data_IF_839040971021
#
_entry.id   IF_839040971021
#
_cell.length_a   1.000
_cell.length_b   1.000
_cell.length_c   1.000
_cell.angle_alpha   90.00
_cell.angle_beta   90.00
_cell.angle_gamma   90.00
#
_symmetry.space_group_name_H-M   'P 1'
#
loop_
_entity.id
_entity.type
_entity.pdbx_description
1 polymer ?
#
# COMPACT_ATOMS: atom_id res chain seq x y z
N UNK A 1 -13.56 8.54 4.56
CA UNK A 1 -12.20 9.24 3.73
C UNK A 1 -12.33 8.72 2.10
N UNK A 2 -12.33 10.25 1.63
CA UNK A 2 -12.17 9.94 0.16
C UNK A 2 -11.34 9.52 -0.50
N UNK A 3 -9.67 9.52 0.21
CA UNK A 3 -8.58 8.93 -0.07
C UNK A 3 -7.80 8.92 0.98
N UNK A 4 -6.94 7.60 1.13
CA UNK A 4 -5.68 7.40 1.53
C UNK A 4 -4.73 6.92 1.67
N UNK A 5 -3.92 6.89 2.09
CA UNK A 5 -2.38 6.80 1.50
C UNK A 5 -1.32 6.39 3.13
N UNK A 6 -1.41 5.14 3.05
CA UNK A 6 -0.37 4.47 3.77
C UNK A 6 1.12 3.74 3.57
N UNK A 7 1.83 4.29 4.36
CA UNK A 7 3.17 3.90 4.23
C UNK A 7 3.58 3.00 5.74
N UNK A 8 3.43 1.64 6.03
CA UNK A 8 3.16 1.36 7.67
C UNK A 8 4.70 1.00 6.98
N UNK A 9 5.73 1.35 8.05
CA UNK A 9 6.98 0.78 8.32
C UNK A 9 7.59 -1.26 8.11
N UNK A 10 8.26 -1.43 8.09
CA UNK A 10 8.77 -3.02 8.24
C UNK A 10 8.73 -3.69 9.68
N UNK A 11 9.33 -2.70 10.65
CA UNK A 11 8.70 -2.86 11.73
C UNK A 11 9.06 -1.46 12.78
N UNK A 12 8.34 -1.37 13.78
CA UNK A 12 7.94 -0.28 14.47
C UNK A 12 7.63 -0.38 15.99
N UNK A 13 7.22 0.45 16.49
CA UNK A 13 6.38 0.48 17.74
C UNK A 13 5.29 1.87 17.78
N UNK A 14 4.02 1.31 18.79
CA UNK A 14 3.19 2.29 19.08
C UNK A 14 3.24 3.06 19.89
N UNK A 15 2.60 4.59 19.91
CA UNK A 15 2.33 4.87 21.11
C UNK A 15 2.55 4.56 22.52
N UNK A 16 1.64 3.16 23.07
CA UNK A 16 1.90 2.20 23.99
C UNK A 16 2.57 0.75 24.33
N UNK A 17 3.82 1.16 23.34
CA UNK A 17 4.50 0.42 23.34
C UNK A 17 4.48 -1.20 22.16
N UNK A 18 3.31 -0.70 22.04
CA UNK A 18 2.65 -2.23 21.01
C UNK A 18 3.56 -2.26 19.90
N UNK A 19 3.71 -3.83 19.68
CA UNK A 19 4.83 -3.92 18.45
C UNK A 19 4.29 -4.42 17.34
N UNK A 20 5.04 -3.49 16.24
CA UNK A 20 4.39 -3.63 14.91
C UNK A 20 4.96 -4.08 14.12
N UNK A 21 4.55 -5.39 13.11
CA UNK A 21 5.63 -6.10 11.99
C UNK A 21 4.45 -6.22 11.07
N UNK A 22 5.41 -5.85 10.13
CA UNK A 22 4.43 -5.58 8.52
C UNK A 22 3.49 -7.08 8.50
N UNK A 23 4.23 -7.72 8.38
CA UNK A 23 3.21 -8.74 7.64
C UNK A 23 2.63 -9.79 8.60
N UNK A 24 2.61 -9.38 9.84
CA UNK A 24 1.58 -9.87 11.12
C UNK A 24 0.53 -8.89 11.16
N UNK A 25 0.76 -7.61 11.17
CA UNK A 25 -0.50 -6.74 11.50
C UNK A 25 -0.82 -5.67 10.49
N UNK A 26 -0.33 -6.04 8.96
CA UNK A 26 -1.08 -5.28 7.92
C UNK A 26 -2.65 -5.56 7.67
N UNK A 27 -2.63 -7.05 7.40
CA UNK A 27 -4.21 -7.31 7.66
C UNK A 27 -5.21 -6.65 8.40
N UNK A 28 -4.87 -6.57 9.41
CA UNK A 28 -5.31 -6.03 10.37
C UNK A 28 -5.89 -4.19 10.15
N UNK A 29 -4.79 -3.85 9.40
CA UNK A 29 -4.36 -2.17 9.30
C UNK A 29 -5.57 -2.06 7.77
N UNK A 30 -5.50 -3.52 7.21
CA UNK A 30 -6.21 -2.59 5.60
C UNK A 30 -7.90 -3.54 6.18
N UNK A 31 -7.91 -3.97 6.75
CA UNK A 31 -9.81 -4.33 7.42
C UNK A 31 -9.98 -2.94 7.90
N UNK A 32 -9.35 -2.23 8.60
CA UNK A 32 -9.27 -0.93 9.53
C UNK A 32 -9.66 0.01 8.64
N UNK A 33 -8.96 -0.07 7.47
CA UNK A 33 -8.85 1.30 5.97
C UNK A 33 -10.06 0.82 5.04
N UNK A 34 -10.49 -0.35 4.89
CA UNK A 34 -12.18 -0.45 4.44
C UNK A 34 -13.16 -0.30 4.87
N UNK A 35 -13.58 0.13 6.42
CA UNK A 35 -14.22 0.66 7.03
C UNK A 35 -14.28 1.87 7.08
N UNK A 36 -13.41 2.80 7.17
CA UNK A 36 -13.15 3.95 7.19
C UNK A 36 -13.17 4.62 5.84
N UNK A 37 -13.37 3.47 4.69
CA UNK A 37 -13.63 4.05 3.60
C UNK A 37 -15.27 4.97 3.49
N UNK A 38 -15.25 6.69 2.86
CA UNK A 38 -16.81 6.66 2.44
C UNK A 38 -17.11 6.29 1.20
N UNK A 39 -18.43 6.52 1.20
CA UNK A 39 -19.34 5.88 0.59
C UNK A 39 -19.01 5.91 -1.20
N UNK A 40 -18.30 6.58 -1.79
CA UNK A 40 -17.52 7.07 -2.48
C UNK A 40 -16.19 7.47 -3.34
N UNK A 41 -15.15 6.72 -2.68
CA UNK A 41 -14.04 6.55 -2.36
C UNK A 41 -13.33 6.54 -3.57
N UNK A 42 -12.05 7.57 -3.69
CA UNK A 42 -11.45 7.97 -5.35
C UNK A 42 -10.31 6.91 -4.88
N UNK A 43 -9.19 7.11 -3.88
CA UNK A 43 -8.14 6.16 -4.16
C UNK A 43 -7.46 5.54 -2.81
N UNK A 44 -6.94 3.80 -2.38
CA UNK A 44 -5.87 3.91 -1.78
C UNK A 44 -4.96 3.46 -2.60
N UNK A 45 -4.00 4.06 -1.63
CA UNK A 45 -2.12 3.82 -1.58
C UNK A 45 -1.45 3.22 -0.75
N UNK A 46 -1.08 2.18 -0.84
CA UNK A 46 0.03 1.65 -0.08
C UNK A 46 1.11 1.19 -0.66
N UNK A 47 2.55 1.85 -0.05
CA UNK A 47 3.31 1.87 -0.01
C UNK A 47 4.17 1.15 0.77
N UNK A 48 5.45 0.15 0.62
CA UNK A 48 6.50 -0.51 1.32
C UNK A 48 7.50 -0.50 0.67
N UNK A 49 8.65 0.41 1.72
CA UNK A 49 10.11 0.32 1.42
C UNK A 49 10.42 -0.76 1.03
N UNK A 50 11.10 -1.66 0.29
CA UNK A 50 11.88 -3.27 -0.41
C UNK A 50 12.13 -3.82 0.46
N UNK A 51 11.00 -4.25 0.96
CA UNK A 51 11.15 -5.59 1.91
C UNK A 51 11.14 -6.66 1.10
N UNK A 52 11.80 -8.09 1.17
CA UNK A 52 11.64 -8.77 0.35
C UNK A 52 10.32 -9.75 0.05
N UNK A 53 9.22 -8.50 -0.35
CA UNK A 53 8.01 -8.54 -0.39
C UNK A 53 7.97 -8.31 -1.72
N UNK A 54 7.33 -9.14 -2.80
CA UNK A 54 6.52 -8.85 -4.39
C UNK A 54 5.41 -7.99 -4.02
N UNK A 55 5.47 -6.53 -5.18
CA UNK A 55 4.42 -5.86 -5.14
C UNK A 55 2.96 -6.77 -5.75
N UNK A 56 2.79 -7.29 -6.06
CA UNK A 56 2.26 -8.73 -6.26
C UNK A 56 1.21 -9.12 -4.75
N UNK A 57 2.04 -9.59 -4.02
CA UNK A 57 1.76 -10.09 -2.39
C UNK A 57 0.97 -8.62 -2.18
N UNK A 58 1.32 -7.45 -2.38
CA UNK A 58 1.30 -6.29 -1.68
C UNK A 58 -0.28 -5.65 -2.32
N UNK A 59 0.17 -5.81 -4.09
CA UNK A 59 -1.46 -5.38 -4.33
C UNK A 59 -2.99 -7.13 -3.91
N UNK A 60 -2.17 -8.09 -4.02
CA UNK A 60 -3.77 -9.30 -3.16
C UNK A 60 -4.17 -8.70 -1.77
N UNK A 61 -3.25 -8.32 -0.91
CA UNK A 61 -3.26 -8.04 0.47
C UNK A 61 -4.33 -6.72 0.14
N UNK A 62 -4.01 -5.85 -0.68
CA UNK A 62 -5.04 -4.28 -0.93
C UNK A 62 -6.36 -4.75 -1.63
N UNK A 63 -6.32 -5.72 -2.78
CA UNK A 63 -7.45 -6.53 -3.54
C UNK A 63 -8.53 -7.40 -2.84
N UNK A 64 -7.89 -8.08 -2.27
CA UNK A 64 -8.86 -8.85 -0.84
C UNK A 64 -9.99 -7.88 0.06
N UNK A 65 -9.46 -6.41 0.11
CA UNK A 65 -10.20 -5.65 1.00
C UNK A 65 -11.37 -4.96 0.11
N UNK A 66 -10.59 -4.57 -0.92
CA UNK A 66 -11.86 -3.13 -1.72
C UNK A 66 -12.09 -4.23 -3.34
N UNK A 67 -11.51 -5.20 -3.67
CA UNK A 67 -12.43 -6.02 -5.20
C UNK A 67 -13.82 -5.98 -5.00
N UNK A 68 -14.16 -6.28 -3.93
CA UNK A 68 -16.00 -5.70 -4.00
C UNK A 68 -16.19 -4.35 -3.92
N UNK A 69 -15.54 -3.22 -4.24
CA UNK A 69 -15.84 -1.77 -4.33
C UNK A 69 -15.76 -1.54 -6.21
N UNK A 70 -15.19 -2.75 -6.67
CA UNK A 70 -15.33 -2.47 -7.90
C UNK A 70 -13.94 -1.79 -8.52
N UNK A 71 -13.50 -0.95 -8.66
CA UNK A 71 -12.53 -0.48 -9.56
C UNK A 71 -11.10 -0.69 -10.04
N UNK A 72 -9.98 -0.50 -10.12
CA UNK A 72 -8.67 -0.42 -11.10
C UNK A 72 -7.92 -0.75 -9.99
N UNK A 73 -6.62 -1.81 -9.99
CA UNK A 73 -5.56 -2.08 -9.15
C UNK A 73 -4.64 -1.62 -10.39
N UNK A 74 -3.46 -0.78 -9.67
CA UNK A 74 -2.45 -0.63 -10.50
C UNK A 74 -1.17 -0.66 -9.36
N UNK A 75 -0.11 -1.23 -9.71
CA UNK A 75 1.24 -2.20 -9.01
C UNK A 75 2.14 -1.92 -9.75
N UNK A 76 3.36 -2.01 -8.83
CA UNK A 76 4.91 -2.29 -9.39
C UNK A 76 5.35 -1.69 -8.27
N UNK A 77 6.79 -1.06 -9.01
CA UNK A 77 8.10 -0.09 -8.10
C UNK A 77 8.40 1.09 -8.39
N UNK A 78 8.55 1.62 -7.76
CA UNK A 78 8.64 3.23 -7.20
C UNK A 78 10.13 3.39 -7.51
N UNK A 79 10.90 3.88 -8.54
CA UNK A 79 12.12 4.02 -8.57
C UNK A 79 13.01 5.38 -9.05
N UNK A 80 13.58 5.45 -8.46
CA UNK A 80 14.74 7.11 -8.71
C UNK A 80 15.85 7.12 -10.29
N UNK A 81 15.53 7.42 -11.33
CA UNK A 81 16.15 8.08 -12.24
C UNK A 81 17.75 8.25 -11.97
N UNK A 82 18.85 7.43 -12.30
CA UNK A 82 20.00 7.97 -12.09
C UNK A 82 20.24 8.98 -12.76
N UNK A 83 21.28 10.55 -12.32
CA UNK A 83 21.66 11.38 -13.24
C UNK A 83 22.50 10.94 -13.75
N UNK A 84 22.23 11.67 -15.61
CA UNK A 84 23.22 11.25 -16.15
C UNK A 84 23.85 9.72 -16.47
N UNK A 85 22.43 8.84 -16.74
CA UNK A 85 22.10 7.53 -17.45
C UNK A 85 20.95 7.18 -17.26
N UNK A 86 20.60 5.79 -17.77
CA UNK A 86 19.53 5.10 -18.15
C UNK A 86 19.01 4.38 -16.68
N UNK A 87 19.95 4.35 -15.77
CA UNK A 87 19.84 3.11 -14.70
C UNK A 87 18.69 3.62 -13.63
N UNK A 88 17.57 3.00 -13.45
CA UNK A 88 16.80 3.34 -12.26
C UNK A 88 17.11 2.73 -11.00
N UNK A 89 17.43 3.41 -9.68
CA UNK A 89 16.94 3.43 -8.53
C UNK A 89 16.27 2.58 -8.07
N UNK A 90 15.69 1.40 -7.47
CA UNK A 90 14.19 1.09 -6.98
C UNK A 90 14.43 1.56 -5.45
N UNK A 91 13.56 2.12 -4.88
CA UNK A 91 12.93 2.46 -3.79
C UNK A 91 11.97 2.17 -2.97
N UNK A 92 11.17 1.41 -3.31
CA UNK A 92 9.99 0.87 -2.95
C UNK A 92 9.10 0.37 -3.62
N UNK A 93 7.92 -0.88 -3.58
CA UNK A 93 6.88 -0.96 -3.78
C UNK A 93 5.78 -0.24 -3.60
N UNK A 94 4.51 -0.34 -4.34
CA UNK A 94 3.55 -0.13 -4.68
C UNK A 94 1.90 -0.81 -4.46
N UNK A 95 1.22 -0.95 -4.09
CA UNK A 95 -0.06 -0.74 -4.70
C UNK A 95 -1.09 0.30 -4.65
N UNK A 96 -1.98 0.41 -5.55
CA UNK A 96 -3.15 1.69 -5.74
C UNK A 96 -4.33 0.55 -6.05
N UNK A 97 -5.28 1.26 -5.26
CA UNK A 97 -6.61 0.39 -5.34
C UNK A 97 -7.17 2.43 -6.12
N UNK A 98 -7.65 2.37 -7.18
CA UNK A 98 -8.59 3.58 -7.28
C UNK A 98 -10.28 2.95 -8.17
N UNK A 99 -10.76 4.58 -8.13
CA UNK A 99 -12.35 4.05 -8.51
C UNK A 99 -12.57 4.28 -9.81
N UNK A 100 -11.72 4.92 -10.83
CA UNK A 100 -11.71 4.90 -12.42
C UNK A 100 -12.35 5.79 -13.17
N UNK A 101 -12.87 6.67 -12.22
CA UNK A 101 -13.68 7.84 -12.69
C UNK A 101 -12.40 9.01 -12.70
#
# INVERSE_FOLDING_TARGET
YDAIILDPPKFGRGPKNETWRFEENLPALLDTVKTLLSDRPLFVILTAYAVRLSYLALSQALADRLSPLGGIMETGEMALPQQGGERLLPTAIYARWHSGS
#
